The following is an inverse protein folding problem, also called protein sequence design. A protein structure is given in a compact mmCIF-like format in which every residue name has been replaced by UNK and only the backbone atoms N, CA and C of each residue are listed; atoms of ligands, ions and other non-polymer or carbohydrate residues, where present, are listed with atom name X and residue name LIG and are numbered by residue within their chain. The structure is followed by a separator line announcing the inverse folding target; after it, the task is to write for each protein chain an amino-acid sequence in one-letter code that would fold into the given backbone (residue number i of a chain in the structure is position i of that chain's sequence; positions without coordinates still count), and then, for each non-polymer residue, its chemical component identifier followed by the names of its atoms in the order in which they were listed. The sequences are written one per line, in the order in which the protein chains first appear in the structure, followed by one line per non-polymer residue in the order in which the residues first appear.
data_IF_618222620250
#
_entry.id   IF_618222620250
#
_cell.length_a   1.000
_cell.length_b   1.000
_cell.length_c   1.000
_cell.angle_alpha   90.00
_cell.angle_beta   90.00
_cell.angle_gamma   90.00
#
_symmetry.space_group_name_H-M   'P 1'
#
loop_
_entity.id
_entity.type
_entity.pdbx_description
1 polymer ?
#
# COMPACT_ATOMS: atom_id res chain seq x y z
N UNK A 1 -3.92 -0.16 -13.50
CA UNK A 1 -4.39 0.14 -11.70
C UNK A 1 -5.94 0.38 -11.97
N UNK A 2 -6.45 1.22 -12.79
CA UNK A 2 -8.37 1.74 -12.69
C UNK A 2 -8.75 0.91 -12.83
N UNK A 3 -9.01 -0.28 -14.16
CA UNK A 3 -10.12 -0.92 -14.82
C UNK A 3 -10.26 -2.40 -13.96
N UNK A 4 -9.29 -2.76 -13.06
CA UNK A 4 -8.84 -3.51 -12.57
C UNK A 4 -9.72 -3.75 -10.81
N UNK A 5 -10.01 -3.13 -10.07
CA UNK A 5 -10.12 -2.58 -9.07
C UNK A 5 -11.62 -2.63 -8.94
N UNK A 6 -12.61 -2.09 -9.98
CA UNK A 6 -13.66 -1.47 -9.79
C UNK A 6 -14.43 -2.06 -11.14
N UNK A 7 -14.58 -3.34 -11.26
CA UNK A 7 -14.43 -4.15 -12.74
C UNK A 7 -16.47 -4.49 -11.75
N UNK A 8 -16.62 -4.43 -10.56
CA UNK A 8 -17.50 -4.66 -9.95
C UNK A 8 -18.25 -3.49 -10.02
N UNK A 9 -19.91 -3.77 -9.25
CA UNK A 9 -20.91 -2.27 -9.27
C UNK A 9 -20.03 -1.97 -7.95
N UNK A 10 -19.51 -0.74 -7.10
CA UNK A 10 -18.99 -0.09 -6.73
C UNK A 10 -19.81 0.65 -5.40
N UNK A 11 -21.83 0.84 -5.91
CA UNK A 11 -22.26 1.93 -5.15
C UNK A 11 -22.62 1.32 -3.98
N UNK A 12 -22.52 2.23 -2.84
CA UNK A 12 -22.30 2.02 -1.66
C UNK A 12 -21.60 1.24 -0.53
N UNK A 13 -20.80 1.25 -1.80
CA UNK A 13 -19.32 0.31 -0.86
C UNK A 13 -18.43 1.28 0.10
N UNK A 14 -17.92 1.37 1.08
CA UNK A 14 -17.02 1.57 2.04
C UNK A 14 -15.55 1.32 1.64
N UNK A 15 -14.79 2.18 0.84
CA UNK A 15 -13.68 2.25 0.56
C UNK A 15 -12.39 3.18 1.84
N UNK A 16 -11.23 2.48 1.74
CA UNK A 16 -10.48 3.25 2.78
C UNK A 16 -9.34 3.47 1.61
N UNK A 17 -9.23 4.78 2.06
CA UNK A 17 -7.31 4.76 1.41
C UNK A 17 -6.55 5.39 2.15
N UNK A 18 -5.42 4.58 2.39
CA UNK A 18 -4.01 4.80 3.49
C UNK A 18 -3.30 5.02 2.33
N UNK A 19 -2.92 6.11 2.44
CA UNK A 19 -1.72 6.65 1.97
C UNK A 19 -2.30 8.01 0.65
N UNK A 20 -2.35 9.24 0.73
CA UNK A 20 -3.20 10.33 -0.45
C UNK A 20 -2.09 10.87 -0.97
N UNK A 21 -0.57 10.78 -1.25
CA UNK A 21 0.09 11.48 -1.45
C UNK A 21 0.01 11.11 -3.70
N UNK A 22 -0.66 10.09 -3.67
CA UNK A 22 -0.98 9.96 -5.73
C UNK A 22 -2.58 9.48 -5.79
N UNK A 23 -3.44 10.54 -5.14
CA UNK A 23 -4.66 10.61 -5.53
C UNK A 23 -4.98 10.56 -7.07
N UNK A 24 -5.44 9.06 -7.42
CA UNK A 24 -5.28 8.41 -8.84
C UNK A 24 -6.82 7.84 -9.18
N UNK A 25 -7.63 7.84 -7.78
CA UNK A 25 -8.60 7.40 -7.61
C UNK A 25 -9.18 8.35 -6.77
N UNK A 26 -10.28 8.92 -7.79
CA UNK A 26 -11.01 9.63 -7.46
C UNK A 26 -12.71 8.93 -7.22
N UNK A 27 -13.61 9.76 -6.59
CA UNK A 27 -14.51 9.33 -6.10
C UNK A 27 -15.30 9.12 -7.81
N UNK A 28 -15.66 10.04 -8.57
CA UNK A 28 -15.89 10.27 -9.87
C UNK A 28 -16.10 8.45 -10.66
N UNK A 29 -14.80 7.97 -10.24
CA UNK A 29 -14.59 6.91 -11.17
C UNK A 29 -15.33 5.97 -10.68
N UNK A 30 -16.04 5.77 -9.95
CA UNK A 30 -16.55 4.34 -8.88
C UNK A 30 -17.93 4.50 -8.65
N UNK A 31 -18.78 5.38 -9.40
CA UNK A 31 -20.08 5.05 -9.52
C UNK A 31 -20.64 4.60 -8.01
N UNK A 32 -20.55 6.04 -6.84
CA UNK A 32 -21.35 5.78 -5.86
C UNK A 32 -20.57 5.36 -4.77
N UNK A 33 -19.27 5.49 -4.93
CA UNK A 33 -18.77 4.39 -3.21
C UNK A 33 -18.42 5.84 -2.64
N UNK A 34 -18.33 5.17 -1.37
CA UNK A 34 -18.07 6.49 -0.09
C UNK A 34 -16.62 5.90 0.31
N UNK A 35 -16.14 7.31 -0.02
CA UNK A 35 -14.40 7.08 0.23
C UNK A 35 -13.82 8.14 1.52
N UNK A 36 -13.27 7.17 2.29
CA UNK A 36 -12.42 8.13 2.96
C UNK A 36 -10.74 7.71 2.92
N UNK A 37 -10.43 8.81 2.76
CA UNK A 37 -9.06 9.24 2.59
C UNK A 37 -8.27 9.16 3.82
N UNK A 38 -7.19 8.66 4.07
CA UNK A 38 -6.10 8.39 5.21
C UNK A 38 -4.79 9.54 4.74
N UNK A 39 -4.42 10.16 5.58
CA UNK A 39 -2.51 10.85 4.88
C UNK A 39 -2.24 11.44 6.55
N UNK A 40 -0.81 11.15 6.56
CA UNK A 40 -0.57 11.56 7.68
C UNK A 40 0.19 13.42 7.85
N UNK A 41 0.31 13.67 6.32
CA UNK A 41 -0.12 14.81 6.49
C UNK A 41 -0.95 15.76 5.66
N UNK A 42 -1.28 16.46 6.87
CA UNK A 42 -2.99 17.26 6.52
C UNK A 42 -3.06 18.78 5.36
N UNK A 43 -1.47 18.95 5.14
CA UNK A 43 -1.14 20.09 3.71
C UNK A 43 -1.59 19.26 2.77
N UNK A 44 -1.44 17.80 2.18
CA UNK A 44 -1.85 16.95 0.92
C UNK A 44 -3.04 17.68 0.35
N UNK A 45 -3.83 17.42 1.18
CA UNK A 45 -5.46 17.70 0.79
C UNK A 45 -5.87 18.99 -0.13
N UNK A 46 -5.18 19.96 0.38
CA UNK A 46 -5.23 21.31 -0.52
C UNK A 46 -3.92 21.15 -1.62
N UNK A 47 -3.25 20.75 -1.47
CA UNK A 47 -2.23 20.30 -2.27
C UNK A 47 -3.00 19.59 -3.41
N UNK A 48 -3.39 18.59 -3.25
CA UNK A 48 -4.24 17.14 -4.35
C UNK A 48 -5.35 18.01 -4.87
N UNK A 49 -5.80 18.82 -4.34
CA UNK A 49 -7.39 19.51 -4.11
C UNK A 49 -6.61 20.92 -5.68
N UNK A 50 -5.80 21.29 -5.75
CA UNK A 50 -5.40 22.59 -6.30
C UNK A 50 -4.60 21.92 -7.36
N UNK A 51 -3.77 20.65 -7.22
CA UNK A 51 -2.21 20.32 -8.21
C UNK A 51 -2.74 19.39 -9.23
N UNK A 52 -3.52 18.18 -8.36
CA UNK A 52 -3.70 16.67 -9.17
C UNK A 52 -5.11 16.83 -9.24
N UNK A 53 -6.36 17.35 -8.89
CA UNK A 53 -6.69 16.65 -8.95
C UNK A 53 -7.91 17.75 -9.77
N UNK A 54 -7.14 19.38 -9.69
CA UNK A 54 -8.42 20.44 -10.03
C UNK A 54 -9.75 21.07 -9.18
N UNK A 55 -9.92 20.28 -8.71
CA UNK A 55 -11.69 20.46 -7.95
C UNK A 55 -11.50 19.79 -6.61
N UNK A 56 -12.22 20.19 -5.48
CA UNK A 56 -12.70 19.56 -4.45
C UNK A 56 -12.44 17.83 -4.30
N UNK A 57 -11.77 16.95 -3.02
CA UNK A 57 -12.23 15.44 -2.77
C UNK A 57 -13.47 15.61 -2.31
N UNK A 58 -13.76 14.18 -3.33
CA UNK A 58 -15.16 13.69 -3.04
C UNK A 58 -14.92 12.09 -1.93
N UNK A 59 -15.40 12.47 -0.50
CA UNK A 59 -15.04 11.50 0.39
C UNK A 59 -14.59 12.67 1.66
N UNK A 60 -14.47 11.50 2.95
CA UNK A 60 -13.98 12.29 4.09
C UNK A 60 -12.61 11.88 3.86
N UNK A 61 -11.67 13.26 4.53
CA UNK A 61 -10.74 13.17 4.52
C UNK A 61 -10.07 13.46 5.93
N UNK A 62 -9.13 12.18 6.39
CA UNK A 62 -9.08 12.08 7.49
C UNK A 62 -7.36 12.45 7.62
N UNK A 63 -6.35 13.34 8.69
CA UNK A 63 -5.04 13.46 8.54
C UNK A 63 -4.58 12.40 9.83
N UNK A 64 -4.22 11.21 9.62
CA UNK A 64 -3.92 10.44 10.91
C UNK A 64 -3.26 9.38 10.20
N UNK A 65 -1.85 8.94 10.64
CA UNK A 65 -1.12 7.58 10.49
C UNK A 65 -2.37 6.64 10.31
N UNK A 66 -2.11 5.68 8.79
CA UNK A 66 -2.60 4.74 8.86
C UNK A 66 -2.62 3.96 9.92
N UNK A 67 -1.54 2.98 10.65
CA UNK A 67 -1.79 2.07 11.75
C UNK A 67 -2.09 2.40 12.85
N UNK A 68 -2.24 3.55 12.77
CA UNK A 68 -2.84 4.53 14.64
C UNK A 68 -4.36 4.15 13.93
N UNK A 69 -4.77 4.88 12.82
CA UNK A 69 -6.28 4.73 12.76
C UNK A 69 -6.70 3.44 12.97
N UNK A 70 -6.28 1.96 11.55
CA UNK A 70 -6.44 0.81 11.82
C UNK A 70 -6.70 0.40 13.62
N UNK A 71 -5.67 0.72 14.21
CA UNK A 71 -5.69 0.18 15.70
C UNK A 71 -6.86 0.67 16.53
N UNK A 72 -6.75 2.14 15.98
CA UNK A 72 -8.59 2.93 16.85
C UNK A 72 -10.00 2.60 16.62
N UNK A 73 -10.12 2.63 15.26
CA UNK A 73 -11.31 2.44 14.20
C UNK A 73 -11.91 0.71 13.86
N UNK A 74 -13.09 0.77 14.74
CA UNK A 74 -13.47 -0.34 14.68
C UNK A 74 -14.81 -0.43 13.27
N UNK A 75 -14.59 0.44 12.18
CA UNK A 75 -15.52 0.46 11.29
C UNK A 75 -14.70 -1.27 10.36
N UNK A 76 -15.03 -1.54 9.58
CA UNK A 76 -14.74 -2.05 8.41
C UNK A 76 -15.18 -2.09 6.96
N UNK A 77 -14.36 -2.36 5.99
CA UNK A 77 -14.32 -2.16 4.90
C UNK A 77 -14.49 -2.90 3.89
N UNK A 78 -15.20 -2.35 2.72
CA UNK A 78 -15.78 -3.22 1.40
C UNK A 78 -14.04 -3.69 0.98
N UNK A 79 -13.24 -2.24 0.82
CA UNK A 79 -11.95 -2.23 0.15
C UNK A 79 -11.42 -1.46 1.06
N UNK A 80 -9.54 -1.86 1.44
CA UNK A 80 -8.84 -0.87 2.05
C UNK A 80 -7.44 -0.79 0.41
N UNK A 81 -7.60 0.23 0.11
CA UNK A 81 -5.96 0.70 -0.70
C UNK A 81 -4.78 1.19 -0.01
N UNK A 82 -4.44 0.58 0.24
CA UNK A 82 -2.87 0.74 0.70
C UNK A 82 -1.96 1.18 -0.69
N UNK A 83 -1.85 2.83 -0.39
CA UNK A 83 -1.15 3.42 -1.03
C UNK A 83 0.21 4.62 -0.33
N UNK A 84 0.81 3.56 0.50
CA UNK A 84 2.11 4.13 1.45
C UNK A 84 3.81 4.38 0.92
N UNK A 85 3.58 3.86 -0.26
CA UNK A 85 4.90 3.21 -0.80
C UNK A 85 5.37 4.31 -2.34
N UNK A 86 5.86 5.41 -1.84
CA UNK A 86 6.61 6.13 -3.02
C UNK A 86 7.69 5.49 -3.69
N UNK A 87 8.94 4.89 -2.77
CA UNK A 87 10.18 4.45 -2.87
C UNK A 87 10.33 3.32 -2.33
N UNK A 88 11.26 2.28 -1.96
CA UNK A 88 12.13 1.31 -0.98
C UNK A 88 12.62 2.00 0.28
N UNK A 89 13.33 2.84 -0.12
CA UNK A 89 13.95 4.29 1.33
C UNK A 89 13.18 5.01 1.67
N UNK A 90 11.98 5.45 1.52
CA UNK A 90 11.19 6.11 2.32
C UNK A 90 9.80 5.22 3.18
N UNK A 91 9.79 3.96 2.75
CA UNK A 91 8.72 3.54 3.46
C UNK A 91 8.83 3.35 4.89
N UNK A 92 7.42 3.83 5.39
CA UNK A 92 7.44 4.00 7.03
C UNK A 92 7.83 2.85 7.47
N UNK A 93 8.54 2.13 8.73
CA UNK A 93 8.99 0.99 9.33
C UNK A 93 7.36 -0.12 9.99
N UNK A 94 6.72 1.39 10.23
CA UNK A 94 5.88 0.78 10.62
C UNK A 94 4.58 0.17 9.84
N UNK A 95 4.77 0.19 8.46
CA UNK A 95 3.65 -0.01 7.33
C UNK A 95 4.10 -1.57 6.76
N UNK A 96 5.47 -1.39 6.75
CA UNK A 96 5.89 -2.85 5.83
C UNK A 96 6.23 -4.24 7.17
N UNK A 97 4.93 -4.31 7.75
CA UNK A 97 4.99 -5.45 8.66
C UNK A 97 3.96 -6.67 8.65
N UNK A 98 4.20 -7.61 9.33
CA UNK A 98 2.99 -8.86 9.36
C UNK A 98 2.10 -8.04 10.09
N UNK A 99 1.89 -7.39 11.19
CA UNK A 99 1.38 -7.11 11.99
C UNK A 99 0.61 -5.85 10.89
N UNK A 100 0.86 -5.17 10.67
CA UNK A 100 0.30 -4.04 9.79
C UNK A 100 -0.56 -4.33 8.72
N UNK A 101 -0.35 -5.57 7.70
CA UNK A 101 -0.98 -6.40 6.70
C UNK A 101 -2.17 -7.17 7.31
N UNK A 102 -1.48 -7.73 8.72
CA UNK A 102 -2.63 -8.29 9.36
C UNK A 102 -3.93 -7.83 9.95
N UNK A 103 -3.45 -6.24 10.37
CA UNK A 103 -4.03 -5.29 10.74
C UNK A 103 -5.13 -4.67 9.92
N UNK A 104 -4.84 -4.59 8.58
CA UNK A 104 -5.24 -4.40 6.95
C UNK A 104 -6.67 -4.99 6.79
N UNK A 105 -5.87 -6.62 6.34
CA UNK A 105 -6.85 -7.73 6.71
C UNK A 105 -7.84 -7.83 7.99
N UNK A 106 -7.83 -7.43 8.82
CA UNK A 106 -9.07 -7.64 10.20
C UNK A 106 -9.71 -6.69 10.29
N UNK A 107 -9.12 -5.58 9.64
CA UNK A 107 -10.37 -4.27 9.36
C UNK A 107 -11.18 -4.50 7.99
N UNK A 108 -11.41 -5.48 7.56
CA UNK A 108 -11.92 -5.67 5.77
C UNK A 108 -13.87 -6.37 6.60
N UNK A 109 -14.39 -6.30 5.62
CA UNK A 109 -15.76 -7.30 5.51
C UNK A 109 -15.18 -8.32 5.26
N UNK A 110 -16.12 -9.58 5.64
CA UNK A 110 -16.01 -10.84 4.90
C UNK A 110 -15.70 -11.22 3.55
N UNK A 111 -15.94 -10.48 2.52
CA UNK A 111 -15.77 -10.61 1.20
C UNK A 111 -14.78 -9.24 1.24
N UNK A 112 -14.09 -8.75 1.56
CA UNK A 112 -13.45 -7.66 1.29
C UNK A 112 -12.16 -7.82 0.90
N UNK A 113 -11.57 -6.57 0.27
CA UNK A 113 -10.13 -6.71 -0.95
C UNK A 113 -9.69 -5.97 -0.06
N UNK A 114 -7.85 -5.91 0.13
CA UNK A 114 -6.91 -5.17 -0.10
C UNK A 114 -6.21 -5.24 -1.21
N UNK A 115 -6.15 -3.84 -1.59
CA UNK A 115 -5.50 -3.36 -3.06
C UNK A 115 -3.96 -2.99 -2.75
N UNK A 116 -2.88 -2.96 -2.67
CA UNK A 116 -1.59 -2.66 -2.25
C UNK A 116 -1.16 -2.23 -3.30
N UNK A 117 -0.41 -0.61 -3.42
CA UNK A 117 0.50 -0.36 -4.61
C UNK A 117 1.87 -0.37 -3.60
N UNK A 118 2.69 -1.35 -4.17
CA UNK A 118 4.08 -1.43 -3.38
C UNK A 118 5.42 -1.33 -4.38
N UNK A 119 6.10 -0.46 -4.66
CA UNK A 119 7.01 -0.61 -5.02
C UNK A 119 8.18 -1.50 -4.97
N UNK A 120 8.42 -2.13 -5.47
CA UNK A 120 9.92 -3.45 -5.67
C UNK A 120 9.68 -4.26 -6.85
N UNK A 121 10.88 -4.68 -6.56
CA UNK A 121 11.84 -5.18 -7.75
C UNK A 121 10.66 -6.70 -8.08
N UNK A 122 10.08 -7.03 -9.77
CA UNK A 122 9.09 -7.50 -9.94
C UNK A 122 9.89 -9.25 -10.04
N UNK A 123 10.86 -9.21 -10.29
CA UNK A 123 11.47 -10.57 -10.11
C UNK A 123 12.02 -11.10 -8.88
N UNK A 124 11.83 -10.29 -7.86
CA UNK A 124 12.28 -10.59 -6.49
C UNK A 124 13.51 -11.30 -6.23
N UNK A 125 14.08 -10.53 -7.16
CA UNK A 125 15.64 -11.12 -7.28
C UNK A 125 16.77 -10.07 -5.29
N UNK A 126 15.91 -9.48 -4.93
CA UNK A 126 16.51 -8.53 -3.99
C UNK A 126 15.92 -9.26 -2.41
N UNK A 127 16.70 -8.83 -1.49
CA UNK A 127 15.75 -9.36 0.38
C UNK A 127 14.61 -8.27 0.42
N UNK A 128 14.58 -6.99 -0.43
CA UNK A 128 13.29 -6.25 0.28
C UNK A 128 12.04 -6.82 -0.83
N UNK A 129 12.17 -7.18 -1.74
CA UNK A 129 11.39 -7.64 -2.82
C UNK A 129 10.82 -8.78 -2.19
N UNK A 130 11.82 -9.68 -1.81
CA UNK A 130 10.94 -11.17 -1.68
C UNK A 130 10.53 -10.77 -0.17
N UNK A 131 11.19 -10.43 1.01
CA UNK A 131 10.54 -10.12 1.91
C UNK A 131 9.21 -9.65 2.25
N UNK A 132 9.30 -8.13 1.32
CA UNK A 132 7.68 -7.68 1.21
C UNK A 132 6.86 -8.72 0.86
N UNK A 133 6.82 -9.26 -0.20
CA UNK A 133 6.00 -10.22 -0.80
C UNK A 133 5.56 -11.32 -0.14
N UNK A 134 7.06 -11.74 1.07
CA UNK A 134 6.44 -13.09 1.85
C UNK A 134 5.29 -12.48 2.91
N UNK A 135 5.93 -11.45 3.74
CA UNK A 135 5.05 -10.53 4.76
C UNK A 135 3.63 -10.18 4.11
N UNK A 136 3.21 -9.67 2.69
CA UNK A 136 2.07 -9.28 2.45
C UNK A 136 1.61 -10.74 2.36
N UNK A 137 2.09 -11.83 1.52
CA UNK A 137 1.24 -13.05 1.44
C UNK A 137 1.15 -13.70 2.66
N UNK A 138 1.95 -13.57 3.14
CA UNK A 138 1.55 -14.32 5.52
C UNK A 138 0.79 -13.40 5.59
N UNK A 139 0.27 -12.47 5.81
CA UNK A 139 -0.88 -11.29 6.14
C UNK A 139 -2.28 -11.62 5.52
N UNK A 140 -2.47 -11.36 4.67
CA UNK A 140 -3.68 -11.62 3.39
C UNK A 140 -3.79 -12.66 2.74
N UNK A 141 -4.56 -13.03 2.00
CA UNK A 141 -4.92 -14.30 1.36
C UNK A 141 -5.54 -14.10 -0.54
N UNK A 142 -5.10 -14.82 -0.73
CA UNK A 142 -5.42 -14.79 -2.39
C UNK A 142 -5.05 -14.15 -3.36
N UNK A 143 -3.57 -13.28 -3.04
CA UNK A 143 -3.26 -12.50 -3.38
C UNK A 143 -2.77 -12.68 -5.10
N UNK A 144 -2.78 -11.89 -6.32
CA UNK A 144 -2.80 -11.71 -7.34
C UNK A 144 -2.21 -10.43 -7.37
N UNK A 145 -1.01 -10.75 -8.38
CA UNK A 145 -0.17 -9.56 -8.61
C UNK A 145 -0.58 -8.97 -10.29
N UNK A 146 -0.67 -7.45 -10.21
CA UNK A 146 -0.25 -6.54 -11.65
C UNK A 146 1.03 -5.90 -11.47
N UNK A 147 1.71 -6.56 -12.19
CA UNK A 147 3.22 -5.58 -12.93
C UNK A 147 2.97 -4.90 -13.62
N UNK A 148 3.25 -3.46 -13.09
CA UNK A 148 3.34 -2.30 -14.93
C UNK A 148 4.23 -2.45 -15.26
N UNK A 149 5.38 -2.94 -15.25
CA UNK A 149 6.64 -3.45 -15.91
C UNK A 149 7.71 -4.17 -15.10
N UNK A 150 8.00 -5.12 -16.40
CA UNK A 150 8.85 -6.17 -15.51
C UNK A 150 10.29 -6.16 -16.08
N UNK A 151 10.66 -5.20 -15.59
CA UNK A 151 12.27 -4.88 -15.60
C UNK A 151 13.16 -5.06 -14.11
N UNK A 152 14.62 -5.31 -13.94
CA UNK A 152 15.20 -5.40 -12.82
C UNK A 152 15.85 -3.82 -11.68
N UNK A 153 14.48 -3.48 -11.80
CA UNK A 153 14.39 -2.39 -11.03
C UNK A 153 13.35 -2.53 -10.16
N UNK A 154 12.94 -1.73 -8.81
CA UNK A 154 11.94 -0.87 -8.62
C UNK A 154 10.77 -0.41 -9.67
N UNK A 155 9.14 -1.25 -9.17
CA UNK A 155 8.26 -1.01 -10.27
C UNK A 155 6.97 -0.95 -9.61
N UNK A 156 6.03 -0.03 -9.44
CA UNK A 156 5.18 -0.26 -8.89
C UNK A 156 4.44 -1.51 -9.22
N UNK A 157 4.02 -2.58 -8.37
CA UNK A 157 3.29 -3.70 -8.56
C UNK A 157 1.96 -3.39 -7.69
N UNK A 158 1.03 -3.95 -7.67
CA UNK A 158 -0.32 -4.05 -7.67
C UNK A 158 -1.13 -5.01 -6.91
N UNK A 159 -0.64 -5.39 -5.92
CA UNK A 159 -1.48 -6.74 -5.24
C UNK A 159 -2.94 -6.91 -4.90
N UNK A 160 -3.79 -7.82 -5.62
CA UNK A 160 -4.72 -7.99 -5.23
C UNK A 160 -5.42 -8.92 -4.06
N UNK A 161 -5.11 -8.61 -2.82
CA UNK A 161 -5.72 -9.45 -1.84
C UNK A 161 -7.09 -9.64 -1.57
N UNK A 162 -7.33 -10.97 -0.92
CA UNK A 162 -8.29 -11.09 -0.01
C UNK A 162 -8.42 -11.01 1.43
N UNK A 163 -9.43 -11.05 2.45
CA UNK A 163 -9.16 -11.19 3.73
C UNK A 163 -8.74 -12.59 4.35
N UNK A 164 -7.99 -12.76 4.77
CA UNK A 164 -7.73 -14.11 5.87
C UNK A 164 -8.59 -14.11 6.42
N UNK A 165 -9.13 -15.84 6.63
CA UNK A 165 -9.90 -16.31 7.12
C UNK A 165 -9.80 -16.59 9.34
N UNK A 166 -11.09 -16.44 9.52
CA UNK A 166 -10.64 -16.02 10.70
C UNK A 166 -10.16 -16.97 12.15
N UNK A 167 -10.61 -18.34 11.32
CA UNK A 167 -9.37 -19.46 11.61
C UNK A 167 -7.91 -19.46 12.15
N UNK A 168 -7.12 -18.72 11.62
CA UNK A 168 -6.26 -18.33 11.44
C UNK A 168 -5.66 -17.21 12.18
N UNK A 169 -6.92 -16.36 12.95
CA UNK A 169 -6.36 -14.92 13.17
C UNK A 169 -6.38 -15.21 14.76
N UNK A 170 -6.61 -15.46 15.71
CA UNK A 170 -6.11 -16.05 17.25
C UNK A 170 -4.50 -15.92 17.04
N UNK A 171 -3.84 -15.98 16.60
CA UNK A 171 -2.28 -15.87 16.89
C UNK A 171 -2.05 -13.71 16.47
N UNK A 172 -3.00 -13.16 16.10
CA UNK A 172 -2.35 -11.67 15.63
C UNK A 172 -2.65 -10.85 17.09
N UNK A 173 -3.67 -11.26 17.68
CA UNK A 173 -4.33 -10.53 19.00
C UNK A 173 -3.20 -10.50 19.96
N UNK A 174 -2.53 -11.87 20.16
CA UNK A 174 -1.89 -12.56 21.53
C UNK A 174 -0.43 -12.05 21.28
N UNK A 175 0.27 -12.07 20.37
CA UNK A 175 1.94 -11.63 20.70
C UNK A 175 2.05 -10.03 19.39
N UNK A 176 2.26 -9.08 19.75
CA UNK A 176 3.00 -8.18 19.10
C UNK A 176 4.26 -8.09 18.96
N UNK A 177 4.91 -8.13 17.77
CA UNK A 177 6.05 -8.72 17.30
C UNK A 177 6.88 -7.78 16.00
N UNK A 178 6.89 -6.69 16.23
CA UNK A 178 7.07 -5.68 14.58
C UNK A 178 8.56 -6.16 14.85
N UNK A 179 9.32 -6.04 15.81
CA UNK A 179 11.03 -6.19 15.94
C UNK A 179 11.76 -7.51 14.85
N UNK A 180 10.42 -7.98 14.35
CA UNK A 180 11.14 -8.86 13.05
C UNK A 180 11.11 -9.13 11.50
N UNK A 181 10.40 -7.53 11.13
CA UNK A 181 10.59 -7.53 9.53
C UNK A 181 11.68 -7.02 9.14
N UNK A 182 12.14 -7.30 8.00
CA UNK A 182 13.51 -6.99 7.39
C UNK A 182 13.59 -6.00 6.92
N UNK A 183 11.86 -6.23 6.14
CA UNK A 183 11.81 -5.42 4.89
C UNK A 183 12.08 -3.75 4.66
N UNK A 184 11.98 -3.02 5.89
CA UNK A 184 12.98 -1.54 5.86
C UNK A 184 14.00 -1.78 5.96
N UNK A 185 14.77 -2.40 6.44
CA UNK A 185 16.42 -2.56 6.25
C UNK A 185 16.99 -3.13 5.24
N UNK A 186 16.13 -3.81 4.50
CA UNK A 186 16.26 -4.61 3.14
C UNK A 186 16.35 -3.31 2.09
N UNK A 187 15.21 -2.65 2.08
CA UNK A 187 14.49 -1.37 1.53
C UNK A 187 15.64 -0.26 1.42
N UNK A 188 15.82 0.37 2.55
CA UNK A 188 17.07 1.10 3.14
C UNK A 188 18.11 0.46 1.91
N UNK A 189 19.25 -0.62 2.11
CA UNK A 189 19.80 -1.09 1.47
C UNK A 189 20.06 -1.38 0.45
N UNK A 190 18.48 -1.64 -0.32
CA UNK A 190 18.41 -1.51 -1.65
C UNK A 190 18.73 -0.55 -2.47
N UNK A 191 18.04 0.85 -1.62
CA UNK A 191 17.93 2.09 -2.26
C UNK A 191 19.84 2.45 -2.27
N UNK A 192 20.27 2.42 -1.48
CA UNK A 192 21.61 2.13 -1.61
C UNK A 192 22.47 2.20 -2.78
N UNK A 193 22.32 0.71 -3.03
CA UNK A 193 22.83 -0.09 -3.99
C UNK A 193 22.15 0.65 -4.99
N UNK A 194 20.83 0.96 -5.82
CA UNK A 194 20.64 1.78 -6.67
C UNK A 194 21.41 3.05 -6.40
N UNK A 195 21.88 3.78 -6.05
CA UNK A 195 22.66 4.82 -6.00
C UNK A 195 24.17 4.82 -6.46
N UNK A 196 24.09 3.76 -6.06
CA UNK A 196 25.61 2.96 -6.42
C UNK A 196 26.07 2.67 -7.87
N UNK A 197 25.01 1.74 -8.28
CA UNK A 197 24.98 1.91 -9.81
C UNK A 197 24.44 2.94 -10.81
N UNK A 198 23.51 3.80 -10.55
CA UNK A 198 23.55 4.95 -10.83
C UNK A 198 25.12 6.01 -11.63
N UNK A 199 25.65 6.28 -9.93
CA UNK A 199 27.18 6.58 -9.76
C UNK A 199 27.98 5.95 -10.72
N UNK A 200 27.87 4.34 -11.17
CA UNK A 200 28.99 3.68 -11.83
C UNK A 200 29.04 4.20 -13.63
N UNK A 201 26.74 4.54 -13.94
CA UNK A 201 26.83 4.64 -15.24
C UNK A 201 27.29 5.96 -15.54
N UNK A 202 26.91 6.98 -14.35
CA UNK A 202 27.33 8.26 -14.63
C UNK A 202 28.80 8.65 -15.30
N UNK A 203 29.68 7.67 -14.57
CA UNK A 203 31.23 7.43 -14.29
C UNK A 203 31.93 7.32 -16.37
N UNK A 204 31.08 6.47 -16.80
CA UNK A 204 31.31 5.73 -18.10
C UNK A 204 30.84 6.06 -19.40
N UNK A 205 30.10 7.79 -19.18
CA UNK A 205 30.13 8.38 -20.12
C UNK A 205 31.39 9.70 -20.47
N UNK A 206 32.19 9.47 -19.81
CA UNK A 206 33.42 10.39 -20.10
C UNK A 206 34.71 10.47 -20.41
N UNK A 207 34.80 9.49 -21.19
CA UNK A 207 36.15 9.29 -21.78
C UNK A 207 35.66 9.06 -23.01
#
# INVERSE_FOLDING_TARGET
MKQGIFADDMTGKDILVLGAGGFTLSAEETHGANFTYLDVDPKIKPIAEKYFLEEPIKGEFIAQDARSYLLTSEKSWDVIVVDLYTNAATIPMHTATFEFFSLVSSRLKPSGKAVLNIAANPRLNDAYSVNMDFTVRQALSRCITDITGYQNALVNIVYFCSKRSSMDNDAVASLYRDDTTKVTVDGYVSSLNIKKWQSREDNNHGQ
#
